data_IF_289406910829
#
_entry.id   IF_289406910829
#
_cell.length_a   1.000
_cell.length_b   1.000
_cell.length_c   1.000
_cell.angle_alpha   90.00
_cell.angle_beta   90.00
_cell.angle_gamma   90.00
#
_symmetry.space_group_name_H-M   'P 1'
#
loop_
_entity.id
_entity.type
_entity.pdbx_description
1 polymer ?
#
# COMPACT_ATOMS: atom_id res chain seq x y z
N UNK A 1 -17.74 -7.46 -1.31
CA UNK A 1 -17.93 -8.99 -1.52
C UNK A 1 -17.97 -10.15 -0.43
N UNK A 2 -19.39 -10.45 -0.25
CA UNK A 2 -19.05 -11.68 0.62
C UNK A 2 -17.97 -12.80 1.15
N UNK A 3 -16.93 -12.84 2.08
CA UNK A 3 -16.30 -14.34 1.93
C UNK A 3 -17.17 -14.94 3.32
N UNK A 4 -17.81 -16.13 2.58
CA UNK A 4 -18.58 -17.14 3.50
C UNK A 4 -17.92 -17.69 4.69
N UNK A 5 -18.09 -17.41 5.73
CA UNK A 5 -18.11 -18.36 7.12
C UNK A 5 -18.64 -19.68 6.74
N UNK A 6 -17.83 -21.12 6.58
CA UNK A 6 -18.04 -22.10 7.10
C UNK A 6 -18.18 -22.95 8.59
N UNK A 7 -19.07 -23.33 8.90
CA UNK A 7 -19.08 -23.50 10.68
C UNK A 7 -18.70 -24.62 9.74
N UNK A 8 -17.94 -25.81 10.30
CA UNK A 8 -18.10 -27.03 10.53
C UNK A 8 -18.21 -27.65 11.92
N UNK A 9 -20.07 -28.20 12.26
CA UNK A 9 -19.97 -28.99 13.58
C UNK A 9 -19.26 -30.12 13.15
N UNK A 10 -18.26 -30.19 14.36
CA UNK A 10 -18.27 -32.09 14.66
C UNK A 10 -18.35 -32.42 15.95
N UNK A 11 -19.68 -33.73 15.24
CA UNK A 11 -20.06 -34.14 16.46
C UNK A 11 -19.53 -34.97 17.55
N UNK A 12 -19.66 -34.93 18.45
CA UNK A 12 -19.36 -35.95 19.63
C UNK A 12 -19.32 -37.30 19.14
N UNK A 13 -18.51 -37.95 19.13
CA UNK A 13 -18.58 -39.84 19.51
C UNK A 13 -17.19 -40.07 20.92
N UNK A 14 -18.13 -40.61 21.48
CA UNK A 14 -17.52 -40.80 23.40
C UNK A 14 -17.13 -42.55 22.48
N UNK A 15 -15.81 -42.86 22.91
CA UNK A 15 -15.40 -44.20 23.70
C UNK A 15 -14.89 -44.64 24.01
N UNK A 16 -14.84 -45.08 25.47
CA UNK A 16 -14.62 -46.09 26.39
C UNK A 16 -13.08 -46.26 26.78
N UNK A 17 -12.46 -46.24 27.53
CA UNK A 17 -11.71 -46.65 28.39
C UNK A 17 -10.80 -47.82 28.05
N UNK A 18 -9.19 -47.64 28.40
CA UNK A 18 -8.05 -48.80 28.47
C UNK A 18 -6.85 -47.96 28.76
N UNK A 19 -6.77 -48.12 30.30
CA UNK A 19 -5.76 -48.15 31.11
C UNK A 19 -4.44 -49.25 30.58
N UNK A 20 -3.66 -48.07 29.79
CA UNK A 20 -2.28 -49.04 29.94
C UNK A 20 -1.23 -48.34 30.46
N UNK A 21 -0.47 -48.80 31.33
CA UNK A 21 0.36 -48.13 32.96
C UNK A 21 1.60 -47.40 31.42
N UNK A 22 2.40 -47.01 31.39
CA UNK A 22 3.66 -46.48 30.03
C UNK A 22 4.73 -45.15 31.08
N UNK A 23 5.35 -46.03 31.31
CA UNK A 23 6.85 -45.74 32.32
C UNK A 23 7.31 -44.36 31.45
N UNK A 24 7.52 -43.67 32.34
CA UNK A 24 7.95 -42.05 31.77
C UNK A 24 8.93 -41.91 31.44
N UNK A 25 9.78 -42.32 30.53
CA UNK A 25 10.85 -41.63 29.78
C UNK A 25 11.26 -40.12 29.79
N UNK A 26 11.34 -39.71 31.17
CA UNK A 26 11.57 -37.72 30.68
C UNK A 26 12.77 -37.43 29.64
N UNK A 27 12.31 -37.33 28.41
CA UNK A 27 12.87 -36.74 27.42
C UNK A 27 12.92 -35.00 27.60
N UNK A 28 13.83 -34.50 28.31
CA UNK A 28 14.39 -33.05 28.48
C UNK A 28 14.62 -32.90 26.75
N UNK A 29 13.59 -31.94 26.43
CA UNK A 29 13.10 -31.23 25.64
C UNK A 29 13.93 -29.68 25.65
N UNK A 30 15.28 -29.51 25.61
CA UNK A 30 16.16 -28.59 25.14
C UNK A 30 15.28 -27.66 24.40
N UNK A 31 14.68 -26.56 24.96
CA UNK A 31 13.97 -25.31 23.86
C UNK A 31 15.09 -25.00 22.98
N UNK A 32 15.11 -25.17 21.51
CA UNK A 32 15.88 -24.29 20.61
C UNK A 32 15.69 -22.62 20.97
N UNK A 33 17.16 -22.25 21.89
CA UNK A 33 17.44 -20.62 22.26
C UNK A 33 16.91 -20.31 21.10
N UNK A 34 16.26 -19.62 21.39
CA UNK A 34 15.20 -18.22 20.59
C UNK A 34 16.91 -17.59 20.39
N UNK A 35 17.44 -18.03 19.34
CA UNK A 35 18.81 -16.76 18.68
C UNK A 35 17.76 -15.69 18.29
N UNK A 36 18.65 -14.66 18.93
CA UNK A 36 18.22 -13.06 18.48
C UNK A 36 18.34 -13.15 16.89
N UNK A 37 17.10 -13.49 16.22
CA UNK A 37 17.39 -12.45 15.21
C UNK A 37 17.45 -11.17 15.19
N UNK A 38 19.05 -10.99 14.75
CA UNK A 38 19.41 -9.32 14.51
C UNK A 38 17.69 -9.18 13.13
N UNK A 39 17.22 -7.74 13.57
CA UNK A 39 16.25 -7.75 13.00
C UNK A 39 17.17 -6.88 11.51
N UNK A 40 17.49 -7.57 10.78
CA UNK A 40 17.79 -6.43 9.73
C UNK A 40 16.67 -5.79 9.29
N UNK A 41 17.50 -4.60 9.36
CA UNK A 41 16.87 -3.16 9.02
C UNK A 41 16.68 -3.44 7.68
N UNK A 42 15.59 -3.95 6.99
CA UNK A 42 15.17 -3.29 5.72
C UNK A 42 15.54 -2.17 4.88
N UNK A 43 16.69 -2.04 3.85
CA UNK A 43 16.94 -1.12 3.96
C UNK A 43 15.94 -0.22 3.29
N UNK A 44 16.26 1.10 3.81
CA UNK A 44 15.31 2.52 3.50
C UNK A 44 14.47 2.64 1.97
N UNK A 45 13.03 2.40 1.60
CA UNK A 45 13.13 2.60 0.53
C UNK A 45 12.20 3.73 0.57
N UNK A 46 12.67 4.63 -0.99
CA UNK A 46 12.30 5.81 -1.00
C UNK A 46 11.82 6.36 -2.24
N UNK A 47 10.61 7.09 -2.54
CA UNK A 47 10.04 7.42 -3.71
C UNK A 47 11.64 7.60 -4.54
N UNK A 48 11.14 7.53 -6.09
CA UNK A 48 11.65 8.11 -6.98
C UNK A 48 11.73 9.63 -7.01
N UNK A 49 10.73 10.30 -7.19
CA UNK A 49 10.54 11.64 -7.00
C UNK A 49 10.64 12.11 -5.52
N UNK A 50 11.56 13.03 -5.63
CA UNK A 50 11.73 13.51 -3.77
C UNK A 50 10.28 14.32 -3.34
N UNK A 51 10.16 13.44 -1.86
CA UNK A 51 9.17 14.47 -1.06
C UNK A 51 7.52 13.43 -1.30
N UNK A 52 7.89 12.55 -2.24
CA UNK A 52 6.89 11.40 -2.39
C UNK A 52 6.49 10.58 -1.21
N UNK A 53 5.92 9.99 -0.94
CA UNK A 53 5.54 8.86 0.62
C UNK A 53 5.67 7.46 -0.49
N UNK A 54 6.29 6.57 0.49
CA UNK A 54 6.16 5.43 -0.49
C UNK A 54 4.74 4.28 0.30
N UNK A 55 4.46 4.68 1.59
CA UNK A 55 3.80 4.08 2.27
C UNK A 55 2.28 4.80 2.56
N UNK A 56 1.60 3.79 2.27
CA UNK A 56 -0.27 4.57 2.99
C UNK A 56 -0.09 4.62 4.24
N UNK A 57 -0.17 4.01 5.36
CA UNK A 57 -0.30 4.06 6.30
C UNK A 57 0.12 5.47 6.86
N UNK A 58 1.49 5.85 6.22
CA UNK A 58 1.88 7.60 6.78
C UNK A 58 1.05 7.82 5.73
N UNK A 59 1.12 7.87 4.46
CA UNK A 59 -0.08 9.17 3.71
C UNK A 59 -1.46 8.99 4.28
N UNK A 60 -2.27 8.13 4.95
CA UNK A 60 -3.16 8.17 5.56
C UNK A 60 -3.53 9.09 6.91
N UNK A 61 -2.01 9.29 7.27
CA UNK A 61 -1.78 9.77 8.77
C UNK A 61 -1.52 11.22 8.27
N UNK A 62 -0.73 11.63 7.03
CA UNK A 62 -0.75 13.05 6.68
C UNK A 62 -2.30 13.29 6.21
N UNK A 63 -2.72 12.92 5.40
CA UNK A 63 -4.40 12.90 4.75
C UNK A 63 -5.48 13.41 6.24
N UNK A 64 -5.27 12.83 7.20
CA UNK A 64 -6.25 12.92 8.15
C UNK A 64 -5.84 14.19 8.95
N UNK A 65 -4.50 14.35 9.32
CA UNK A 65 -4.11 15.46 10.25
C UNK A 65 -4.30 16.75 9.04
N UNK A 66 -4.49 16.83 7.93
CA UNK A 66 -4.31 17.85 6.71
C UNK A 66 -5.48 18.42 5.98
N UNK A 67 -6.48 17.08 6.26
CA UNK A 67 -7.64 16.92 5.54
C UNK A 67 -7.40 17.30 3.91
N UNK A 68 -6.44 16.94 3.44
CA UNK A 68 -5.89 17.12 1.77
C UNK A 68 -6.19 15.43 1.85
N UNK A 69 -6.62 15.31 0.18
CA UNK A 69 -6.93 13.88 -0.42
C UNK A 69 -5.46 13.17 -0.56
N UNK A 70 -5.41 12.17 -0.72
CA UNK A 70 -4.57 11.43 -1.49
C UNK A 70 -3.87 11.46 -2.85
N UNK A 71 -3.50 12.18 -3.33
CA UNK A 71 -2.77 11.60 -5.01
C UNK A 71 -1.75 10.49 -5.25
N UNK A 72 -2.28 9.50 -5.30
CA UNK A 72 -1.46 8.15 -5.62
C UNK A 72 -1.11 8.10 -7.23
N UNK A 73 0.08 8.44 -7.70
CA UNK A 73 1.27 8.03 -8.86
C UNK A 73 1.22 6.27 -9.13
N UNK A 74 0.69 5.48 -9.66
CA UNK A 74 1.15 4.36 -10.13
C UNK A 74 1.79 4.66 -11.47
N UNK A 75 3.13 4.02 -11.20
CA UNK A 75 4.38 3.87 -12.53
C UNK A 75 4.83 2.97 -12.11
N UNK A 76 6.16 2.57 -13.36
CA UNK A 76 7.12 1.78 -13.12
C UNK A 76 8.31 2.84 -13.54
N UNK A 77 8.86 3.14 -12.44
CA UNK A 77 10.48 4.39 -12.65
C UNK A 77 11.07 3.90 -13.63
N UNK A 78 11.31 2.60 -13.77
CA UNK A 78 12.62 1.56 -14.59
C UNK A 78 12.48 1.55 -15.94
N UNK A 79 11.42 1.24 -15.84
CA UNK A 79 10.68 0.67 -17.48
C UNK A 79 10.16 1.45 -18.27
N UNK A 80 8.77 2.31 -17.65
CA UNK A 80 7.77 3.19 -18.14
C UNK A 80 7.88 4.54 -18.74
N UNK A 81 8.01 4.71 -20.13
CA UNK A 81 8.58 5.66 -20.53
C UNK A 81 7.64 7.06 -20.52
N UNK A 82 6.42 6.44 -20.65
CA UNK A 82 5.23 7.67 -20.20
C UNK A 82 5.25 8.01 -18.76
N UNK A 83 5.77 7.41 -17.87
CA UNK A 83 5.97 7.81 -16.84
C UNK A 83 7.06 8.76 -16.31
N UNK A 84 8.17 8.26 -16.97
CA UNK A 84 9.30 9.16 -16.77
C UNK A 84 9.57 10.93 -17.46
N UNK A 85 8.10 9.93 -18.55
CA UNK A 85 7.95 11.74 -19.36
C UNK A 85 6.88 12.81 -18.51
N UNK A 86 5.53 12.20 -17.78
CA UNK A 86 4.95 12.88 -16.19
C UNK A 86 5.86 13.62 -15.67
N UNK A 87 6.84 12.16 -15.24
CA UNK A 87 8.01 13.12 -13.87
C UNK A 87 8.30 14.38 -14.42
N UNK A 88 8.93 14.25 -15.72
CA UNK A 88 9.78 14.96 -16.57
C UNK A 88 9.03 16.40 -16.95
N UNK A 89 7.99 15.99 -17.55
CA UNK A 89 6.80 17.35 -17.75
C UNK A 89 6.21 17.99 -16.86
N UNK A 90 5.88 17.69 -15.55
CA UNK A 90 4.56 17.76 -14.44
C UNK A 90 5.86 17.84 -13.19
N UNK A 91 5.95 16.34 -12.19
CA UNK A 91 6.36 16.58 -11.05
C UNK A 91 7.66 16.99 -10.57
N UNK A 92 8.62 17.22 -11.56
CA UNK A 92 10.35 17.91 -11.26
C UNK A 92 9.75 19.24 -10.62
N UNK A 93 8.80 20.37 -11.33
CA UNK A 93 8.62 21.36 -11.66
C UNK A 93 8.19 21.94 -10.54
N UNK A 94 8.69 23.21 -9.43
CA UNK A 94 8.51 23.80 -8.48
C UNK A 94 7.02 24.27 -8.08
N UNK A 95 6.10 24.95 -9.91
CA UNK A 95 5.03 24.62 -10.04
C UNK A 95 4.09 23.92 -9.35
N UNK A 96 4.77 22.31 -9.59
CA UNK A 96 3.95 21.37 -9.84
C UNK A 96 4.07 21.20 -7.69
N UNK A 97 5.39 21.26 -7.47
CA UNK A 97 5.45 20.72 -6.29
C UNK A 97 4.88 21.75 -5.43
N UNK A 98 4.99 23.60 -5.51
CA UNK A 98 4.33 24.07 -4.56
C UNK A 98 2.47 23.94 -4.52
N UNK A 99 2.00 23.65 -5.36
CA UNK A 99 0.55 23.28 -5.77
C UNK A 99 0.51 22.19 -4.70
N UNK A 100 0.92 20.98 -5.31
CA UNK A 100 0.75 19.76 -4.86
C UNK A 100 0.72 20.02 -2.78
N UNK A 101 1.71 20.66 -2.95
CA UNK A 101 2.10 20.85 -1.01
C UNK A 101 1.05 21.53 -0.57
N UNK A 102 -0.34 22.25 -1.39
CA UNK A 102 -0.96 23.16 -0.74
C UNK A 102 -2.29 21.92 -0.73
N UNK A 103 -2.48 21.13 -1.91
CA UNK A 103 -3.74 20.58 -2.39
C UNK A 103 -3.35 19.07 -2.03
N UNK A 104 -2.69 18.29 -2.08
CA UNK A 104 -2.72 16.90 -1.79
C UNK A 104 -1.54 16.08 -1.16
N UNK A 105 -1.63 15.02 -0.46
CA UNK A 105 -0.92 14.22 -0.28
C UNK A 105 -0.23 13.41 -1.15
N UNK A 106 1.38 13.56 -1.40
CA UNK A 106 2.00 12.32 -2.63
C UNK A 106 2.08 11.41 -2.33
N UNK A 107 1.58 10.00 -3.07
CA UNK A 107 2.33 8.77 -2.73
C UNK A 107 2.61 7.74 -4.42
N UNK A 108 3.75 7.82 -3.97
CA UNK A 108 4.78 7.02 -5.56
C UNK A 108 4.24 5.18 -5.11
N UNK A 109 2.90 4.76 -6.20
CA UNK A 109 3.38 3.37 -6.38
C UNK A 109 3.94 2.70 -7.40
N UNK A 110 5.31 2.23 -6.80
CA UNK A 110 6.10 2.11 -7.39
C UNK A 110 6.01 0.45 -8.30
N UNK A 111 6.25 -0.04 -9.48
CA UNK A 111 5.91 -1.46 -10.06
C UNK A 111 7.41 -1.84 -10.73
N UNK A 112 8.52 -1.44 -9.97
CA UNK A 112 9.75 -1.85 -10.58
C UNK A 112 9.78 -2.89 -11.49
N UNK A 113 10.89 -3.28 -12.32
CA UNK A 113 11.41 -4.52 -12.82
C UNK A 113 12.90 -4.63 -12.59
N UNK A 114 13.27 -3.71 -12.01
CA UNK A 114 14.92 -3.96 -12.27
C UNK A 114 15.67 -3.72 -10.62
N UNK A 115 15.16 -2.72 -9.76
CA UNK A 115 15.17 -2.46 -8.65
C UNK A 115 14.64 -2.94 -7.66
N UNK A 116 15.14 -3.04 -6.20
CA UNK A 116 14.70 -4.00 -5.60
C UNK A 116 13.55 -2.53 -4.57
N UNK A 117 12.47 -3.58 -4.31
CA UNK A 117 11.76 -2.77 -3.16
C UNK A 117 11.34 -4.37 -2.16
N UNK A 118 10.87 -3.43 -0.94
CA UNK A 118 11.25 -4.08 0.37
C UNK A 118 9.84 -5.10 -0.22
N UNK A 119 9.33 -6.26 0.62
CA UNK A 119 8.33 -7.22 0.65
C UNK A 119 7.20 -5.96 0.64
N UNK A 120 7.30 -5.44 1.68
CA UNK A 120 6.05 -4.89 2.65
C UNK A 120 5.66 -3.74 1.44
N UNK A 121 6.08 -3.12 0.87
CA UNK A 121 5.64 -2.56 -0.15
C UNK A 121 4.91 -2.94 -1.62
N UNK A 122 5.97 -3.98 -1.95
CA UNK A 122 5.62 -4.26 -2.92
C UNK A 122 4.23 -5.32 -2.65
N UNK A 123 3.62 -5.74 -1.78
CA UNK A 123 2.56 -6.04 -1.65
C UNK A 123 1.76 -4.72 -1.47
N UNK A 124 1.66 -4.26 -0.59
CA UNK A 124 1.10 -2.98 -0.52
C UNK A 124 0.33 -2.52 -2.07
N UNK A 125 1.49 -1.97 -3.12
CA UNK A 125 1.73 -2.13 -4.06
C UNK A 125 0.54 -2.62 -4.74
N UNK A 126 0.81 -3.62 -5.06
CA UNK A 126 0.12 -5.06 -5.46
C UNK A 126 -1.86 -4.99 -5.03
N UNK A 127 -1.56 -4.44 -3.78
CA UNK A 127 -2.80 -4.58 -3.38
C UNK A 127 -3.75 -3.27 -3.87
N UNK A 128 -2.71 -2.13 -3.66
CA UNK A 128 -3.39 -0.95 -4.38
C UNK A 128 -4.01 -0.60 -5.61
N UNK A 129 -2.80 -1.50 -6.76
CA UNK A 129 -3.40 -1.74 -8.06
C UNK A 129 -4.48 -2.57 -8.77
N UNK A 130 -4.70 -3.46 -7.51
CA UNK A 130 -5.73 -4.38 -7.76
C UNK A 130 -6.86 -3.48 -7.02
N UNK A 131 -6.89 -2.43 -6.17
CA UNK A 131 -8.02 -2.44 -5.48
C UNK A 131 -8.84 -0.68 -6.58
N UNK A 132 -7.68 -0.35 -7.03
CA UNK A 132 -8.08 0.95 -7.79
C UNK A 132 -8.17 0.10 -9.91
N UNK A 133 -8.35 -1.07 -9.67
CA UNK A 133 -8.30 -1.51 -11.36
C UNK A 133 -7.37 -0.84 -12.25
N UNK A 134 -5.90 -0.74 -11.80
CA UNK A 134 -5.21 0.05 -12.80
C UNK A 134 -4.26 -0.80 -13.78
N UNK A 135 -4.63 -0.53 -15.16
CA UNK A 135 -4.36 -1.63 -16.11
C UNK A 135 -3.13 -1.15 -16.96
N UNK A 136 -2.77 0.05 -16.86
CA UNK A 136 -1.76 1.03 -17.29
C UNK A 136 -1.32 2.00 -16.74
N UNK A 137 0.23 2.51 -17.04
CA UNK A 137 0.90 3.31 -16.61
C UNK A 137 1.77 4.55 -17.13
N UNK A 138 1.86 5.70 -16.97
CA UNK A 138 0.91 6.22 -15.50
C UNK A 138 -0.52 6.18 -15.56
N UNK A 139 -0.88 6.11 -14.23
CA UNK A 139 -2.13 6.31 -14.05
C UNK A 139 -1.91 6.95 -12.55
N UNK A 140 -2.47 8.09 -12.32
CA UNK A 140 -2.94 8.79 -11.13
C UNK A 140 -4.53 8.99 -10.83
N UNK A 141 -4.48 8.45 -9.26
CA UNK A 141 -5.57 7.98 -8.95
C UNK A 141 -6.02 9.23 -7.55
N UNK A 142 -6.93 10.13 -7.24
CA UNK A 142 -7.12 11.05 -6.17
C UNK A 142 -7.87 10.61 -5.45
N UNK A 143 -7.97 10.55 -4.14
CA UNK A 143 -9.16 9.78 -3.86
C UNK A 143 -8.96 9.99 -1.64
N UNK A 144 -10.22 10.07 -1.06
CA UNK A 144 -9.80 10.05 0.34
C UNK A 144 -9.83 8.80 0.87
N UNK A 145 -9.46 8.79 1.95
CA UNK A 145 -9.56 7.63 2.86
C UNK A 145 -9.86 7.30 4.42
N UNK A 146 -10.55 6.72 4.72
CA UNK A 146 -10.67 6.62 5.95
C UNK A 146 -10.48 4.88 6.51
N UNK A 147 -9.91 4.70 7.91
CA UNK A 147 -9.48 3.78 8.17
C UNK A 147 -10.81 3.19 9.54
N UNK A 148 -11.29 1.98 9.13
CA UNK A 148 -12.62 1.52 10.38
C UNK A 148 -11.67 1.18 11.94
N UNK A 149 -11.99 1.58 12.65
CA UNK A 149 -11.36 1.45 14.10
C UNK A 149 -11.27 -0.01 15.01
N UNK A 150 -12.26 -0.02 14.38
CA UNK A 150 -12.40 -1.85 14.49
C UNK A 150 -12.09 -2.97 14.17
N UNK A 151 -12.28 -2.95 12.83
CA UNK A 151 -11.48 -3.74 12.04
C UNK A 151 -10.21 -3.36 11.31
N UNK A 152 -9.53 -2.30 11.28
CA UNK A 152 -8.42 -1.41 10.63
C UNK A 152 -8.51 -2.00 9.66
N UNK A 153 -9.68 -1.76 8.77
CA UNK A 153 -9.39 -2.04 7.34
C UNK A 153 -9.76 -0.63 6.60
N UNK A 154 -9.27 -0.32 5.64
CA UNK A 154 -9.52 0.57 5.00
C UNK A 154 -10.76 0.86 4.00
N UNK A 155 -11.62 2.15 4.16
CA UNK A 155 -12.49 2.37 3.27
C UNK A 155 -11.49 3.49 2.31
N UNK A 156 -12.40 3.71 0.76
CA UNK A 156 -11.34 4.80 0.10
C UNK A 156 -12.43 5.21 -1.04
N UNK A 157 -12.82 6.36 -1.05
CA UNK A 157 -13.74 7.54 -1.53
C UNK A 157 -12.78 7.55 -2.91
N UNK A 158 -13.10 7.56 -3.92
CA UNK A 158 -12.44 7.71 -5.61
C UNK A 158 -13.18 8.90 -5.76
N UNK A 159 -12.14 9.97 -6.17
CA UNK A 159 -12.52 11.90 -6.62
C UNK A 159 -12.37 11.70 -8.07
N UNK A 160 -11.21 11.32 -8.43
CA UNK A 160 -10.92 10.54 -10.10
C UNK A 160 -9.53 10.09 -9.99
N UNK A 161 -9.84 9.93 -11.90
CA UNK A 161 -8.32 9.80 -12.03
C UNK A 161 -7.75 10.61 -13.51
N UNK A 162 -6.62 10.41 -13.77
CA UNK A 162 -5.89 11.09 -14.60
C UNK A 162 -4.24 10.20 -14.97
N UNK A 163 -4.26 10.63 -16.35
CA UNK A 163 -2.95 9.75 -16.76
C UNK A 163 -1.73 10.77 -17.15
N UNK A 164 -1.04 10.14 -18.03
CA UNK A 164 0.14 11.22 -18.80
C UNK A 164 -0.70 12.39 -18.93
N UNK A 165 0.06 13.81 -18.77
CA UNK A 165 -0.26 15.24 -19.07
C UNK A 165 0.97 16.31 -19.83
N UNK A 166 0.86 16.89 -20.49
CA UNK A 166 2.00 17.55 -21.07
C UNK A 166 2.58 19.00 -20.07
N UNK A 167 1.55 19.65 -19.34
CA UNK A 167 2.23 20.34 -18.63
C UNK A 167 1.63 20.20 -17.50
N UNK A 168 2.11 21.30 -16.17
CA UNK A 168 1.85 21.07 -15.27
C UNK A 168 0.93 21.73 -14.89
N UNK A 169 -0.04 22.74 -15.68
CA UNK A 169 -1.36 23.71 -15.94
C UNK A 169 -2.26 22.62 -16.52
N UNK A 170 -2.67 22.08 -17.32
CA UNK A 170 -3.54 20.78 -17.45
C UNK A 170 -3.68 19.76 -16.49
N UNK A 171 -2.33 19.47 -15.77
CA UNK A 171 -2.67 18.18 -14.99
C UNK A 171 -3.10 18.63 -13.56
N UNK A 172 -2.54 19.60 -13.06
CA UNK A 172 -2.94 20.53 -11.68
C UNK A 172 -4.27 20.92 -12.33
N UNK A 173 -4.81 21.67 -13.03
CA UNK A 173 -6.64 21.70 -13.76
C UNK A 173 -6.99 20.50 -13.04
N UNK A 174 -6.92 19.42 -14.00
CA UNK A 174 -7.35 18.28 -13.85
C UNK A 174 -7.81 17.78 -12.52
N UNK A 175 -6.87 17.66 -11.76
CA UNK A 175 -6.95 17.04 -10.12
C UNK A 175 -7.52 17.99 -9.61
N UNK A 176 -8.04 19.30 -9.21
CA UNK A 176 -8.36 20.32 -8.79
C UNK A 176 -10.31 20.15 -8.90
N UNK A 177 -10.42 19.76 -10.05
CA UNK A 177 -11.96 19.17 -10.86
C UNK A 177 -11.68 18.23 -10.36
N UNK A 178 -11.38 17.07 -9.74
CA UNK A 178 -11.73 16.01 -9.05
C UNK A 178 -11.77 16.47 -7.38
N UNK A 179 -11.02 17.45 -6.93
CA UNK A 179 -10.75 18.10 -5.35
C UNK A 179 -12.11 18.53 -4.92
N UNK A 180 -12.86 19.59 -6.05
CA UNK A 180 -14.06 20.11 -5.61
C UNK A 180 -15.40 19.49 -6.05
N UNK A 181 -15.63 18.34 -6.39
CA UNK A 181 -17.01 17.77 -6.51
C UNK A 181 -17.31 17.34 -4.89
#
# INVERSE_FOLDING_TARGET
MNILSLKNNISKLAVLSGFIFFTSMTLSAQAPNAATAKLATEPTYTAENPGWLVNLDEAYAKSKATGKPIMANFTGSDWCGWCKKLTANVFVHDAFKKWAEQNVILLEIDAPRRKYIPESVKSQNAGLQQAFQVQGYPTVWVFNMDKDPKTNQYTIEALGKTGYTATVEEFTTGVEQMIKK
#
